data_IF_609504264906
#
_entry.id   IF_609504264906
#
_cell.length_a   1.000
_cell.length_b   1.000
_cell.length_c   1.000
_cell.angle_alpha   90.00
_cell.angle_beta   90.00
_cell.angle_gamma   90.00
#
_symmetry.space_group_name_H-M   'P 1'
#
loop_
_entity.id
_entity.type
_entity.pdbx_description
1 polymer ?
#
# COMPACT_ATOMS: atom_id res chain seq x y z
N UNK A 1 -9.38 12.48 -23.59
CA UNK A 1 -9.90 12.42 -24.75
C UNK A 1 -9.18 11.67 -25.62
N UNK A 2 -9.32 11.22 -27.02
CA UNK A 2 -8.68 10.75 -27.84
C UNK A 2 -7.93 11.11 -29.39
N UNK A 3 -7.48 12.32 -28.85
CA UNK A 3 -7.27 13.26 -29.45
C UNK A 3 -5.83 13.87 -28.64
N UNK A 4 -4.82 14.72 -29.25
CA UNK A 4 -3.66 15.07 -28.86
C UNK A 4 -3.80 15.91 -27.61
N UNK A 5 -5.18 16.30 -27.05
CA UNK A 5 -5.32 16.99 -25.57
C UNK A 5 -6.35 17.49 -25.68
N UNK A 6 -7.43 18.29 -24.35
CA UNK A 6 -7.83 19.17 -24.46
C UNK A 6 -7.56 20.37 -24.25
N UNK A 7 -8.42 21.61 -24.31
CA UNK A 7 -8.36 22.99 -24.40
C UNK A 7 -7.85 23.48 -23.09
N UNK A 8 -6.70 24.18 -22.76
CA UNK A 8 -5.94 24.76 -21.64
C UNK A 8 -7.35 25.57 -20.91
N UNK A 9 -8.25 26.26 -21.95
CA UNK A 9 -9.40 27.03 -20.95
C UNK A 9 -10.27 26.45 -20.19
N UNK A 10 -10.41 25.20 -21.23
CA UNK A 10 -11.56 24.30 -20.31
C UNK A 10 -11.16 23.53 -19.51
N UNK A 11 -9.53 22.93 -19.37
CA UNK A 11 -9.15 22.81 -18.17
C UNK A 11 -9.28 23.70 -16.78
N UNK A 12 -8.91 25.05 -17.40
CA UNK A 12 -8.87 26.11 -16.36
C UNK A 12 -10.43 26.09 -15.38
N UNK A 13 -11.08 26.09 -15.99
CA UNK A 13 -12.88 26.47 -16.23
C UNK A 13 -13.20 25.09 -15.38
N UNK A 14 -13.50 24.37 -15.39
CA UNK A 14 -14.26 22.96 -15.48
C UNK A 14 -13.46 21.85 -14.39
N UNK A 15 -11.78 22.04 -14.51
CA UNK A 15 -11.29 20.85 -13.52
C UNK A 15 -10.82 21.05 -12.77
N UNK A 16 -11.40 20.45 -11.25
CA UNK A 16 -10.93 21.11 -10.06
C UNK A 16 -9.40 20.55 -9.89
N UNK A 17 -9.43 18.96 -10.41
CA UNK A 17 -7.93 18.28 -9.98
C UNK A 17 -7.27 17.40 -11.05
N UNK A 18 -5.94 16.96 -10.85
CA UNK A 18 -5.25 16.77 -12.07
C UNK A 18 -4.89 15.24 -11.46
N UNK A 19 -4.97 14.14 -11.93
CA UNK A 19 -4.62 13.40 -10.75
C UNK A 19 -3.61 12.51 -12.05
N UNK A 20 -2.42 12.13 -12.14
CA UNK A 20 -1.61 10.79 -12.17
C UNK A 20 -1.52 9.76 -12.27
N UNK A 21 -1.62 8.68 -12.76
CA UNK A 21 -1.00 7.27 -12.41
C UNK A 21 0.08 6.88 -12.72
N UNK A 22 1.03 7.58 -12.93
CA UNK A 22 2.48 7.21 -13.48
C UNK A 22 2.69 7.82 -14.43
N UNK A 23 4.31 7.68 -14.74
CA UNK A 23 5.19 8.46 -15.46
C UNK A 23 5.33 7.87 -16.88
N UNK A 24 3.91 7.70 -17.14
CA UNK A 24 3.83 7.22 -19.04
C UNK A 24 2.76 7.52 -19.99
N UNK A 25 2.65 7.29 -21.01
CA UNK A 25 1.32 7.71 -21.58
C UNK A 25 0.81 6.74 -21.76
N UNK A 26 -0.75 6.75 -22.17
CA UNK A 26 -1.45 5.89 -22.80
C UNK A 26 -2.25 6.77 -23.98
N UNK A 27 -3.31 5.87 -24.44
CA UNK A 27 -4.05 6.56 -25.56
C UNK A 27 -5.44 6.73 -25.37
N UNK A 28 -6.01 6.80 -24.08
CA UNK A 28 -6.90 7.60 -23.55
C UNK A 28 -6.81 7.35 -22.11
N UNK A 29 -8.13 8.06 -21.64
CA UNK A 29 -8.57 8.18 -20.36
C UNK A 29 -9.59 7.07 -19.67
N UNK A 30 -9.58 5.80 -20.30
CA UNK A 30 -10.68 4.93 -19.67
C UNK A 30 -9.76 4.01 -18.81
N UNK A 31 -8.39 3.33 -19.01
CA UNK A 31 -8.03 3.14 -17.90
C UNK A 31 -7.32 3.70 -16.43
N UNK A 32 -7.05 4.93 -16.98
CA UNK A 32 -6.71 5.48 -15.41
C UNK A 32 -8.02 5.32 -14.78
N UNK A 33 -9.17 5.98 -15.57
CA UNK A 33 -10.38 6.31 -14.83
C UNK A 33 -10.69 4.88 -14.23
N UNK A 34 -10.46 3.74 -14.60
CA UNK A 34 -10.96 2.67 -14.50
C UNK A 34 -9.71 2.11 -13.22
N UNK A 35 -8.74 2.35 -12.90
CA UNK A 35 -8.06 2.32 -11.72
C UNK A 35 -8.56 3.20 -10.79
N UNK A 36 -8.49 4.24 -10.84
CA UNK A 36 -9.45 5.31 -9.68
C UNK A 36 -10.67 4.84 -9.45
N UNK A 37 -11.33 4.42 -10.03
CA UNK A 37 -12.61 4.00 -9.98
C UNK A 37 -12.47 2.76 -8.78
N UNK A 38 -11.70 1.80 -9.08
CA UNK A 38 -11.41 0.23 -8.02
C UNK A 38 -10.90 1.13 -7.12
N UNK A 39 -9.83 1.58 -7.16
CA UNK A 39 -9.14 2.45 -5.62
C UNK A 39 -9.59 3.20 -4.61
N UNK A 40 -10.60 3.96 -4.84
CA UNK A 40 -11.57 4.85 -4.47
C UNK A 40 -12.59 3.70 -3.92
N UNK A 41 -13.26 3.12 -5.03
CA UNK A 41 -14.71 1.88 -4.42
C UNK A 41 -14.33 1.03 -3.32
N UNK A 42 -13.15 0.54 -3.23
CA UNK A 42 -12.48 0.03 -2.19
C UNK A 42 -12.42 0.56 -0.57
N UNK A 43 -12.78 1.68 -0.76
CA UNK A 43 -12.84 2.04 0.61
C UNK A 43 -14.03 2.88 1.09
N UNK A 44 -14.97 2.21 -0.08
CA UNK A 44 -16.43 2.45 0.47
C UNK A 44 -16.76 1.12 1.14
N UNK A 45 -17.43 1.72 2.73
CA UNK A 45 -18.44 0.23 3.24
C UNK A 45 -19.23 -0.34 2.67
N UNK A 46 -18.44 -1.87 2.33
CA UNK A 46 -19.39 -2.59 1.83
C UNK A 46 -19.42 -2.88 0.27
N UNK A 47 -18.36 -2.56 -0.09
CA UNK A 47 -17.91 -2.94 -1.15
C UNK A 47 -16.80 -4.15 -1.73
N UNK A 48 -16.24 -4.34 -0.20
CA UNK A 48 -15.18 -5.60 -0.39
C UNK A 48 -16.12 -6.42 1.24
N UNK A 49 -16.08 -7.53 0.55
CA UNK A 49 -16.39 -8.89 1.47
C UNK A 49 -16.23 -8.89 2.84
N UNK A 50 -14.53 -8.31 3.27
CA UNK A 50 -14.24 -8.12 4.22
C UNK A 50 -13.61 -6.71 4.63
N UNK A 51 -14.23 -5.35 5.33
CA UNK A 51 -14.33 -4.53 5.37
C UNK A 51 -12.72 -4.08 6.83
N UNK A 52 -12.24 -5.41 7.55
CA UNK A 52 -10.66 -5.50 7.60
C UNK A 52 -9.96 -6.21 6.79
N UNK A 53 -9.79 -6.28 5.10
CA UNK A 53 -9.16 -6.64 4.42
C UNK A 53 -8.15 -5.04 4.24
N UNK A 54 -8.94 -4.09 4.26
CA UNK A 54 -8.98 -2.92 3.70
C UNK A 54 -7.83 -2.23 4.99
N UNK A 55 -7.71 -2.20 6.14
CA UNK A 55 -6.71 -1.75 7.38
C UNK A 55 -5.22 -2.38 7.39
N UNK A 56 -4.93 -3.38 6.91
CA UNK A 56 -3.92 -3.93 6.70
C UNK A 56 -3.16 -3.73 5.24
N UNK A 57 -3.43 -3.04 4.13
CA UNK A 57 -3.15 -3.19 3.21
C UNK A 57 -1.61 -2.11 3.39
N UNK A 58 -1.05 -1.98 1.66
CA UNK A 58 0.04 -1.00 1.15
C UNK A 58 -1.17 0.13 1.74
N UNK A 59 -0.54 1.76 2.24
CA UNK A 59 -0.54 2.74 2.45
C UNK A 59 -1.65 2.99 3.43
N UNK A 60 -2.42 2.08 4.21
CA UNK A 60 -2.58 2.63 5.44
C UNK A 60 -1.34 2.96 6.39
N UNK A 61 -1.44 3.73 7.12
CA UNK A 61 -0.32 4.54 8.32
C UNK A 61 0.84 4.91 7.32
N UNK A 62 0.33 5.15 6.01
CA UNK A 62 1.75 5.34 4.95
C UNK A 62 2.60 4.46 4.97
N UNK A 63 2.43 2.76 5.54
CA UNK A 63 3.01 1.46 5.10
C UNK A 63 2.96 1.01 4.35
N UNK A 64 3.82 0.60 3.53
CA UNK A 64 3.71 -0.94 2.59
C UNK A 64 3.64 -2.37 3.43
N UNK A 65 2.61 -2.85 2.71
CA UNK A 65 2.41 -4.06 3.30
C UNK A 65 3.06 -5.01 3.35
N UNK A 66 2.93 -6.00 4.61
CA UNK A 66 4.23 -6.82 5.05
C UNK A 66 4.19 -7.83 4.12
N UNK A 67 5.23 -8.95 4.03
CA UNK A 67 5.36 -10.12 3.29
C UNK A 67 3.93 -10.93 3.69
N UNK A 68 3.65 -11.45 2.46
CA UNK A 68 2.30 -12.35 2.57
C UNK A 68 3.57 -14.23 2.40
N UNK A 69 2.51 -14.45 3.11
CA UNK A 69 3.00 -16.16 3.17
C UNK A 69 1.84 -17.28 2.79
N UNK A 70 2.15 -18.15 1.65
CA UNK A 70 0.81 -19.32 1.67
C UNK A 70 1.66 -20.81 1.68
N UNK A 71 0.83 -21.94 1.45
CA UNK A 71 0.76 -22.77 1.93
C UNK A 71 1.85 -23.80 0.35
N UNK A 72 2.77 -24.42 0.26
CA UNK A 72 3.19 -24.97 1.62
C UNK A 72 4.39 -23.99 2.40
N UNK A 73 4.31 -24.93 3.96
CA UNK A 73 5.56 -24.28 4.95
C UNK A 73 6.55 -24.05 4.38
N UNK A 74 7.10 -25.13 3.54
CA UNK A 74 8.37 -25.18 2.20
C UNK A 74 8.02 -25.26 0.86
N UNK A 75 9.03 -24.24 0.31
CA UNK A 75 8.50 -24.03 -0.92
C UNK A 75 9.80 -24.15 -1.78
N UNK A 76 10.54 -25.18 -2.50
CA UNK A 76 11.91 -25.21 -3.15
C UNK A 76 13.35 -24.47 -2.10
N UNK A 77 12.93 -24.97 -1.18
CA UNK A 77 14.02 -24.82 0.36
C UNK A 77 13.96 -23.47 0.58
N UNK A 78 12.82 -22.60 0.48
CA UNK A 78 12.62 -21.30 1.34
C UNK A 78 11.39 -21.58 2.02
N UNK A 79 11.29 -21.17 3.84
CA UNK A 79 10.61 -21.36 4.41
C UNK A 79 9.52 -20.66 4.66
N UNK A 80 8.74 -20.34 5.11
CA UNK A 80 7.72 -19.43 5.94
C UNK A 80 8.36 -19.52 7.53
N UNK A 81 8.44 -18.11 7.74
CA UNK A 81 8.96 -17.48 8.73
C UNK A 81 8.55 -18.09 10.14
N UNK A 82 9.00 -18.72 10.83
CA UNK A 82 8.27 -19.67 12.27
C UNK A 82 7.30 -18.76 13.28
N UNK A 83 7.29 -17.61 13.21
CA UNK A 83 6.22 -16.67 14.34
C UNK A 83 5.32 -16.98 13.48
N UNK A 84 5.47 -17.31 12.00
CA UNK A 84 3.68 -17.17 11.49
C UNK A 84 2.99 -18.04 11.42
N UNK A 85 3.49 -19.32 12.05
CA UNK A 85 3.19 -20.54 12.02
C UNK A 85 2.69 -20.92 13.86
N UNK A 86 3.28 -19.98 14.56
CA UNK A 86 3.95 -20.62 15.89
C UNK A 86 1.93 -20.21 16.66
N UNK A 87 1.03 -19.53 16.37
CA UNK A 87 -0.54 -19.42 16.37
C UNK A 87 -0.57 -18.65 17.63
N UNK A 88 0.80 -17.64 17.99
CA UNK A 88 0.83 -16.63 19.04
C UNK A 88 0.52 -15.07 17.73
N UNK A 89 -0.84 -15.23 18.15
CA UNK A 89 -1.91 -13.79 17.24
C UNK A 89 -0.88 -12.46 17.43
N UNK A 90 -0.67 -11.99 18.92
CA UNK A 90 0.41 -10.82 19.06
C UNK A 90 1.70 -10.59 18.74
N UNK A 91 2.28 -11.79 18.40
CA UNK A 91 3.66 -11.69 18.36
C UNK A 91 3.75 -11.49 16.75
N UNK A 92 2.48 -12.42 16.01
CA UNK A 92 2.78 -12.47 14.60
C UNK A 92 2.05 -10.90 13.88
N UNK A 93 1.36 -10.47 14.84
CA UNK A 93 0.63 -8.85 14.38
C UNK A 93 1.93 -7.76 14.59
N UNK A 94 3.03 -8.11 15.86
CA UNK A 94 4.13 -7.30 16.18
C UNK A 94 5.08 -7.46 14.98
N UNK A 95 5.42 -8.57 14.71
CA UNK A 95 6.12 -8.94 13.30
C UNK A 95 5.67 -8.42 12.02
N UNK A 96 4.82 -8.79 11.58
CA UNK A 96 3.89 -7.93 10.60
C UNK A 96 4.11 -6.45 10.52
N UNK A 97 3.97 -5.91 11.92
CA UNK A 97 4.23 -4.08 11.87
C UNK A 97 5.40 -4.22 11.59
N UNK A 98 6.73 -4.86 11.91
CA UNK A 98 8.30 -4.53 11.61
C UNK A 98 8.48 -5.30 10.34
N UNK A 99 7.81 -5.86 9.75
CA UNK A 99 8.00 -5.80 8.63
C UNK A 99 7.76 -5.02 7.42
N UNK A 100 6.32 -4.50 7.97
CA UNK A 100 5.75 -3.40 6.93
C UNK A 100 6.92 -2.05 7.27
N UNK A 101 7.33 -2.10 8.40
CA UNK A 101 7.78 -0.74 8.70
C UNK A 101 9.47 -0.76 7.64
N UNK A 102 10.18 -2.09 7.86
CA UNK A 102 11.42 -2.41 6.95
C UNK A 102 11.14 -2.38 5.64
N UNK A 103 10.02 -3.11 5.20
CA UNK A 103 9.72 -2.72 3.70
C UNK A 103 9.16 -1.47 3.44
N UNK A 104 8.88 -0.50 3.84
CA UNK A 104 8.67 0.49 3.73
C UNK A 104 9.96 1.64 3.98
N UNK A 105 11.01 1.27 4.90
CA UNK A 105 11.82 2.14 4.80
C UNK A 105 13.25 1.84 3.82
N UNK A 106 13.67 0.06 2.84
CA UNK A 106 13.75 0.06 1.87
C UNK A 106 13.12 0.74 0.85
N UNK A 107 11.90 0.30 0.93
CA UNK A 107 11.39 0.83 -1.20
C UNK A 107 10.57 1.89 -1.21
N UNK A 108 10.14 2.30 -0.05
CA UNK A 108 9.47 3.62 -0.04
C UNK A 108 9.69 4.72 0.89
N UNK A 109 10.98 4.88 1.16
CA UNK A 109 11.21 5.68 2.28
C UNK A 109 10.54 7.54 2.30
N UNK A 110 10.21 7.74 1.36
CA UNK A 110 9.65 9.04 1.10
C UNK A 110 8.31 8.46 2.02
N UNK A 111 7.29 7.55 2.31
CA UNK A 111 6.18 7.69 2.81
C UNK A 111 6.73 7.16 4.38
N UNK A 112 8.09 7.24 4.54
CA UNK A 112 8.18 7.05 6.41
C UNK A 112 8.27 8.81 7.40
N UNK A 113 8.52 9.85 6.38
CA UNK A 113 7.95 11.38 6.59
C UNK A 113 6.70 11.58 7.34
N UNK A 114 5.45 10.42 6.46
CA UNK A 114 4.81 10.91 7.47
C UNK A 114 3.59 9.66 8.04
N UNK A 115 4.42 8.52 8.13
CA UNK A 115 3.73 7.48 8.40
C UNK A 115 3.41 7.31 10.01
N UNK A 116 2.76 7.32 10.31
CA UNK A 116 1.68 6.80 11.46
C UNK A 116 2.11 5.95 12.43
N UNK A 117 3.48 6.15 13.25
CA UNK A 117 4.36 5.35 13.95
C UNK A 117 4.16 5.51 15.25
N UNK A 118 3.75 4.75 15.93
CA UNK A 118 4.00 4.09 17.38
C UNK A 118 4.67 4.56 18.56
N UNK A 119 4.85 4.45 19.62
CA UNK A 119 5.74 4.44 20.40
C UNK A 119 7.04 3.27 20.23
N UNK A 120 6.50 2.19 19.82
CA UNK A 120 6.87 0.51 20.19
C UNK A 120 7.65 0.52 18.59
N UNK A 121 7.10 1.29 17.65
CA UNK A 121 7.65 1.46 16.21
C UNK A 121 9.18 2.27 16.20
N UNK A 122 9.23 3.19 16.73
CA UNK A 122 10.14 4.12 16.97
C UNK A 122 11.21 3.50 17.65
N UNK A 123 11.22 2.36 18.79
CA UNK A 123 11.68 1.87 19.77
C UNK A 123 12.40 0.84 18.70
N UNK A 124 11.71 -0.15 17.77
CA UNK A 124 12.04 -1.26 16.72
C UNK A 124 12.56 -0.20 16.01
N UNK A 125 12.74 0.79 15.15
CA UNK A 125 13.57 1.69 14.14
C UNK A 125 14.88 1.83 15.07
N UNK A 126 15.09 2.48 16.04
CA UNK A 126 15.91 2.91 17.32
C UNK A 126 17.15 1.37 17.28
N UNK A 127 16.89 0.38 17.20
CA UNK A 127 17.38 -0.95 17.29
C UNK A 127 17.81 -1.57 16.09
N UNK A 128 17.63 -0.59 14.84
CA UNK A 128 18.02 -1.05 13.69
C UNK A 128 19.68 -0.01 12.88
N UNK A 129 19.36 1.12 13.61
CA UNK A 129 20.41 1.93 13.91
C UNK A 129 21.81 1.78 14.15
N UNK A 130 22.08 0.14 15.58
CA UNK A 130 23.04 -0.11 15.68
C UNK A 130 23.62 -1.33 15.05
#
# INVERSE_FOLDING_TARGET
>A
GHYEGIDERVLEMIVTDNVSIGDYVLTGGELPSMVMIDAISRLVPGVLNNDVSAEFESFNDNLLEYPQYTRPAEFMGKEVPPILLSGNHPKVDEWRRQQSILRTMERRPDLMEDANLSKEDIKFIKTLDK
#
